data_IF_791108337280
#
_entry.id   IF_791108337280
#
_cell.length_a   1.000
_cell.length_b   1.000
_cell.length_c   1.000
_cell.angle_alpha   90.00
_cell.angle_beta   90.00
_cell.angle_gamma   90.00
#
_symmetry.space_group_name_H-M   'P 1'
#
loop_
_entity.id
_entity.type
_entity.pdbx_description
1 polymer ?
#
# COMPACT_ATOMS: atom_id res chain seq x y z
N UNK A 1 -16.48 4.18 -14.29
CA UNK A 1 -15.87 3.09 -14.95
C UNK A 1 -14.54 3.33 -15.23
N UNK A 2 -13.47 4.38 -15.36
CA UNK A 2 -12.38 4.45 -15.78
C UNK A 2 -11.27 3.65 -15.07
N UNK A 3 -11.72 3.14 -13.54
CA UNK A 3 -11.09 2.47 -12.52
C UNK A 3 -11.15 1.20 -13.09
N UNK A 4 -11.93 0.87 -13.18
CA UNK A 4 -12.55 -0.60 -13.53
C UNK A 4 -11.87 -1.42 -15.07
N UNK A 5 -11.95 -0.15 -15.70
CA UNK A 5 -11.58 -0.09 -17.11
C UNK A 5 -9.69 -0.43 -16.85
N UNK A 6 -9.19 -0.01 -16.33
CA UNK A 6 -7.86 0.15 -15.68
C UNK A 6 -7.61 -1.05 -15.58
N UNK A 7 -8.08 -1.68 -14.23
CA UNK A 7 -7.91 -3.31 -13.85
C UNK A 7 -7.44 -4.07 -14.86
N UNK A 8 -8.65 -3.96 -15.93
CA UNK A 8 -9.18 -4.91 -17.30
C UNK A 8 -7.99 -5.07 -17.78
N UNK A 9 -7.45 -3.95 -17.98
CA UNK A 9 -6.39 -3.55 -19.43
C UNK A 9 -4.91 -4.24 -18.32
N UNK A 10 -4.89 -3.88 -16.89
CA UNK A 10 -3.79 -4.51 -16.43
C UNK A 10 -3.88 -6.07 -16.13
N UNK A 11 -4.98 -6.35 -15.81
CA UNK A 11 -5.20 -8.23 -15.92
C UNK A 11 -4.87 -8.65 -16.97
N UNK A 12 -5.72 -8.32 -18.35
CA UNK A 12 -5.13 -9.30 -19.41
C UNK A 12 -3.43 -8.97 -19.69
N UNK A 13 -2.85 -7.54 -19.58
CA UNK A 13 -1.17 -7.12 -19.57
C UNK A 13 -1.17 -8.42 -18.42
N UNK A 14 -1.58 -8.46 -17.60
CA UNK A 14 -0.46 -9.21 -16.44
C UNK A 14 -0.37 -10.64 -16.83
N UNK A 15 -0.73 -10.98 -17.94
CA UNK A 15 -0.82 -12.63 -18.57
C UNK A 15 0.09 -12.72 -19.48
N UNK A 16 0.88 -11.51 -20.05
CA UNK A 16 2.06 -11.54 -20.63
C UNK A 16 3.26 -10.93 -20.22
N UNK A 17 3.93 -11.44 -20.30
CA UNK A 17 5.34 -11.32 -20.28
C UNK A 17 5.97 -10.75 -21.48
N UNK A 18 5.71 -9.74 -22.10
CA UNK A 18 5.71 -8.81 -23.08
C UNK A 18 6.41 -7.22 -22.59
N UNK A 19 8.03 -7.10 -22.59
CA UNK A 19 8.42 -5.80 -22.24
C UNK A 19 7.60 -4.65 -22.81
N UNK A 20 6.84 -4.50 -24.17
CA UNK A 20 6.12 -3.56 -24.58
C UNK A 20 4.60 -3.73 -24.07
N UNK A 21 4.21 -4.40 -23.99
CA UNK A 21 2.79 -4.37 -23.67
C UNK A 21 3.17 -4.18 -21.80
N UNK A 22 4.20 -4.13 -20.94
CA UNK A 22 4.43 -3.78 -19.73
C UNK A 22 4.71 -2.52 -19.56
N UNK A 23 5.61 -1.77 -20.59
CA UNK A 23 5.87 0.06 -20.81
C UNK A 23 4.72 -0.10 -20.97
N UNK A 24 3.49 -0.03 -22.04
CA UNK A 24 2.47 0.53 -22.86
C UNK A 24 1.55 0.75 -21.94
N UNK A 25 1.40 -0.54 -21.16
CA UNK A 25 0.45 -0.38 -20.27
C UNK A 25 0.54 0.34 -18.72
N UNK A 26 2.25 0.65 -18.74
CA UNK A 26 2.50 1.36 -17.55
C UNK A 26 2.75 2.75 -17.80
N UNK A 27 2.81 3.08 -18.64
CA UNK A 27 2.98 4.32 -19.28
C UNK A 27 0.51 5.07 -18.71
N UNK A 28 0.05 4.16 -19.66
CA UNK A 28 -0.85 4.54 -19.69
C UNK A 28 -1.91 5.01 -17.98
N UNK A 29 -1.41 3.52 -17.06
CA UNK A 29 -2.15 3.63 -15.75
C UNK A 29 -1.07 4.72 -15.37
N UNK A 30 -0.38 4.98 -15.71
CA UNK A 30 0.48 6.15 -14.89
C UNK A 30 0.47 7.87 -15.09
N UNK A 31 0.23 8.12 -16.76
CA UNK A 31 -0.71 8.98 -17.38
C UNK A 31 -2.20 9.04 -16.10
N UNK A 32 -2.86 8.46 -16.57
CA UNK A 32 -4.35 8.13 -16.24
C UNK A 32 -4.50 8.80 -14.73
N UNK A 33 -3.55 8.21 -13.78
CA UNK A 33 -3.47 8.08 -12.75
C UNK A 33 -3.08 10.03 -12.04
N UNK A 34 -1.88 10.28 -12.89
CA UNK A 34 -1.28 11.42 -12.47
C UNK A 34 -2.09 12.97 -12.81
N UNK A 35 -2.98 12.33 -13.82
CA UNK A 35 -3.98 13.59 -14.50
C UNK A 35 -5.01 13.62 -13.72
N UNK A 36 -5.43 13.57 -12.43
CA UNK A 36 -6.55 13.48 -11.55
C UNK A 36 -6.00 12.82 -10.49
N UNK A 37 -6.58 13.50 -9.50
CA UNK A 37 -6.45 13.05 -7.64
C UNK A 37 -7.88 13.36 -7.20
N UNK A 38 -7.95 12.91 -5.87
CA UNK A 38 -9.47 13.04 -5.29
C UNK A 38 -10.29 11.82 -4.90
N UNK A 39 -9.74 10.68 -5.54
CA UNK A 39 -10.01 9.22 -5.06
C UNK A 39 -10.54 8.72 -3.42
N UNK A 40 -10.93 9.11 -2.93
CA UNK A 40 -11.02 8.88 -1.51
C UNK A 40 -11.25 10.41 -1.12
N UNK A 41 -10.87 9.88 0.39
CA UNK A 41 -10.78 10.76 1.54
C UNK A 41 -9.67 12.30 1.91
N UNK A 42 -8.95 11.30 2.33
CA UNK A 42 -7.54 11.60 2.93
C UNK A 42 -7.34 12.54 2.54
N UNK A 43 -7.32 13.40 1.04
CA UNK A 43 -6.53 14.24 0.12
C UNK A 43 -6.94 15.66 0.62
N UNK A 44 -8.47 15.80 1.54
CA UNK A 44 -8.94 17.10 2.05
C UNK A 44 -8.26 17.46 3.37
N UNK A 45 -7.51 16.80 4.31
CA UNK A 45 -6.98 16.70 4.88
C UNK A 45 -5.35 17.63 4.11
N UNK A 46 -4.70 16.94 2.98
CA UNK A 46 -3.78 17.29 2.62
C UNK A 46 -3.94 18.34 2.06
N UNK A 47 -4.82 18.89 1.26
CA UNK A 47 -5.04 20.10 0.79
C UNK A 47 -5.05 21.04 1.65
N UNK A 48 -5.37 21.04 2.92
CA UNK A 48 -5.86 21.63 4.47
C UNK A 48 -4.63 22.33 4.40
N UNK A 49 -3.47 20.85 4.36
CA UNK A 49 -2.30 21.91 5.23
C UNK A 49 -1.53 22.12 4.14
N UNK A 50 -1.96 21.94 3.14
CA UNK A 50 -1.13 22.53 1.85
C UNK A 50 -1.74 24.11 1.70
N UNK A 51 -3.07 24.82 2.37
CA UNK A 51 -3.35 25.96 1.51
C UNK A 51 -2.87 26.68 2.68
N UNK A 52 -2.23 26.06 4.25
CA UNK A 52 -2.40 27.01 5.31
C UNK A 52 -0.71 26.38 5.77
N UNK A 53 -0.40 26.03 5.12
CA UNK A 53 1.12 24.94 5.75
C UNK A 53 2.22 25.98 6.95
N UNK A 54 1.97 27.30 6.85
CA UNK A 54 2.71 28.47 7.85
C UNK A 54 1.78 27.94 8.64
N UNK A 55 0.89 27.89 9.02
CA UNK A 55 0.33 27.52 10.58
C UNK A 55 0.37 25.98 11.36
N UNK A 56 1.36 25.10 10.16
CA UNK A 56 1.54 23.71 11.00
C UNK A 56 3.12 24.00 11.20
N UNK A 57 3.98 25.09 11.03
CA UNK A 57 5.02 24.82 11.15
C UNK A 57 6.26 24.44 12.22
N UNK A 58 5.45 24.44 13.46
CA UNK A 58 5.75 24.44 14.65
C UNK A 58 4.75 23.21 15.30
N UNK A 59 3.59 22.46 14.81
CA UNK A 59 2.78 21.18 14.88
C UNK A 59 2.37 20.86 13.84
N UNK A 60 3.37 19.56 13.52
CA UNK A 60 3.35 18.76 12.12
C UNK A 60 1.93 17.71 12.11
N UNK A 61 1.50 17.88 11.34
CA UNK A 61 0.00 17.39 11.65
C UNK A 61 0.18 15.87 11.09
N UNK A 62 1.29 15.52 10.64
CA UNK A 62 1.63 14.16 9.86
C UNK A 62 3.36 14.11 9.97
N UNK A 63 3.82 12.62 9.42
CA UNK A 63 5.19 12.94 9.57
C UNK A 63 6.14 13.80 8.62
N UNK A 64 7.26 13.99 9.07
CA UNK A 64 8.15 15.49 8.54
C UNK A 64 8.17 15.37 7.03
N UNK A 65 8.44 13.84 6.88
CA UNK A 65 8.88 13.96 5.10
C UNK A 65 7.98 14.52 4.46
N UNK A 66 6.55 14.00 4.59
CA UNK A 66 5.91 14.41 3.44
C UNK A 66 5.49 15.90 3.42
N UNK A 67 5.68 16.65 5.13
CA UNK A 67 5.01 17.67 5.18
C UNK A 67 6.24 18.96 4.44
N UNK A 68 7.87 18.82 4.47
CA UNK A 68 8.24 19.38 3.18
C UNK A 68 8.25 19.40 2.31
N UNK A 69 7.83 17.89 1.76
CA UNK A 69 7.79 18.08 0.29
C UNK A 69 6.73 18.98 0.21
N UNK A 70 5.45 19.19 0.65
CA UNK A 70 4.20 20.03 0.46
C UNK A 70 4.86 21.42 0.85
N UNK A 71 5.42 21.64 1.66
CA UNK A 71 6.37 22.86 1.84
C UNK A 71 6.99 23.15 0.45
N UNK A 72 8.00 22.43 0.12
CA UNK A 72 8.70 22.97 -0.88
C UNK A 72 8.28 23.29 -2.42
N UNK A 73 6.94 22.70 -2.47
CA UNK A 73 5.91 22.70 -3.35
C UNK A 73 5.53 24.28 -3.47
N UNK A 74 4.65 24.40 -2.09
CA UNK A 74 4.15 25.51 -2.19
C UNK A 74 5.44 26.49 -2.18
N UNK A 75 6.85 26.32 -1.43
CA UNK A 75 7.55 27.44 -1.87
C UNK A 75 7.98 27.91 -3.28
N UNK A 76 7.68 26.57 -4.09
CA UNK A 76 7.44 27.21 -5.50
C UNK A 76 6.32 27.48 -5.83
N UNK A 77 5.56 27.83 -5.41
CA UNK A 77 4.24 28.63 -6.13
C UNK A 77 3.66 27.95 -6.88
N UNK A 78 3.52 26.07 -6.67
CA UNK A 78 3.01 25.33 -7.34
C UNK A 78 1.86 24.81 -6.81
N UNK A 79 0.45 24.63 -7.81
CA UNK A 79 -0.88 24.81 -6.78
C UNK A 79 -0.67 23.45 -6.47
N UNK A 80 -1.80 22.78 -5.58
CA UNK A 80 -2.09 21.52 -4.64
C UNK A 80 -1.89 20.37 -6.11
N UNK A 81 -2.98 20.78 -6.95
CA UNK A 81 -3.23 19.45 -7.83
C UNK A 81 -1.90 19.23 -8.55
N UNK A 82 -1.08 20.08 -9.44
CA UNK A 82 0.05 19.84 -9.86
C UNK A 82 0.62 19.09 -8.85
N UNK A 83 0.85 19.77 -7.93
CA UNK A 83 1.77 18.99 -6.90
C UNK A 83 1.75 17.63 -6.35
N UNK A 84 0.10 17.61 -6.54
CA UNK A 84 -0.89 15.85 -6.40
C UNK A 84 0.11 14.67 -7.67
N UNK A 85 -0.01 15.73 -8.45
CA UNK A 85 0.25 15.04 -10.27
C UNK A 85 2.03 14.31 -9.98
N UNK A 86 2.85 15.52 -9.83
CA UNK A 86 4.49 15.42 -9.78
C UNK A 86 4.13 14.22 -8.60
N UNK A 87 3.77 14.22 -7.52
CA UNK A 87 3.89 12.79 -6.42
C UNK A 87 3.70 11.87 -6.98
N UNK A 88 2.71 11.72 -7.69
CA UNK A 88 1.53 10.74 -8.57
C UNK A 88 2.88 9.48 -9.00
N UNK A 89 3.54 11.03 -10.46
CA UNK A 89 4.75 10.59 -11.27
C UNK A 89 5.95 9.49 -10.72
N UNK A 90 6.23 10.67 -9.43
CA UNK A 90 6.93 9.43 -8.53
C UNK A 90 7.01 8.34 -8.23
N UNK A 91 5.80 8.17 -7.34
CA UNK A 91 5.37 6.68 -7.29
C UNK A 91 5.72 5.78 -7.97
N UNK A 92 4.45 6.23 -9.37
CA UNK A 92 5.06 5.23 -10.79
C UNK A 92 6.30 5.61 -10.78
N UNK A 93 7.63 6.09 -11.31
CA UNK A 93 8.91 6.06 -11.06
C UNK A 93 9.81 4.95 -10.42
N UNK A 94 9.42 5.33 -9.01
CA UNK A 94 9.73 3.80 -8.22
C UNK A 94 9.16 2.92 -8.57
N UNK A 95 7.84 2.42 -8.71
CA UNK A 95 7.72 1.22 -8.90
C UNK A 95 7.99 1.39 -10.14
N UNK A 96 8.13 1.42 -11.49
CA UNK A 96 8.76 1.36 -12.77
C UNK A 96 10.21 0.97 -11.90
N UNK A 97 10.54 1.49 -11.53
CA UNK A 97 11.97 1.01 -11.37
C UNK A 97 12.56 -0.28 -10.44
N UNK A 98 11.52 -0.90 -9.67
CA UNK A 98 11.62 -1.86 -9.16
C UNK A 98 10.81 -3.43 -10.44
N UNK A 99 9.91 -2.83 -10.75
CA UNK A 99 9.07 -3.70 -11.70
C UNK A 99 9.85 -4.07 -12.94
N UNK A 100 10.63 -3.07 -13.68
CA UNK A 100 11.70 -3.26 -14.53
C UNK A 100 12.76 -4.48 -14.39
N UNK A 101 12.38 -5.00 -13.00
CA UNK A 101 14.32 -5.76 -12.63
C UNK A 101 13.83 -6.73 -12.16
N UNK A 102 12.06 -7.36 -12.15
CA UNK A 102 12.14 -8.65 -12.09
C UNK A 102 11.71 -8.83 -13.31
N UNK A 103 11.67 -11.03 -13.36
CA UNK A 103 11.65 -11.85 -14.60
C UNK A 103 10.23 -11.43 -15.40
N UNK A 104 9.36 -11.02 -14.52
CA UNK A 104 8.07 -11.10 -15.15
C UNK A 104 7.04 -9.60 -14.69
N UNK A 105 7.57 -8.22 -15.50
CA UNK A 105 7.52 -7.11 -15.04
C UNK A 105 5.98 -6.44 -15.18
N UNK A 106 4.64 -6.86 -15.94
CA UNK A 106 3.78 -6.92 -16.70
C UNK A 106 2.98 -7.69 -14.90
N UNK A 107 3.42 -8.74 -15.02
CA UNK A 107 2.28 -9.32 -13.76
C UNK A 107 3.03 -8.88 -12.11
N UNK A 108 4.25 -8.45 -12.06
CA UNK A 108 4.52 -7.73 -11.21
C UNK A 108 3.95 -6.07 -10.60
N UNK A 109 3.84 -5.37 -11.50
CA UNK A 109 2.83 -4.32 -11.60
C UNK A 109 1.58 -4.29 -11.44
N UNK A 110 1.01 -5.04 -11.93
CA UNK A 110 -0.45 -5.77 -12.03
C UNK A 110 -0.52 -5.99 -9.93
N UNK A 111 0.51 -7.09 -9.47
CA UNK A 111 0.40 -7.16 -7.92
C UNK A 111 0.54 -6.28 -7.63
N UNK A 112 1.02 -5.41 -7.28
CA UNK A 112 1.64 -3.68 -6.98
C UNK A 112 0.38 -2.95 -7.28
N UNK A 113 -0.36 -2.89 -8.01
CA UNK A 113 -1.64 -1.91 -8.54
C UNK A 113 -2.51 -2.57 -7.99
N UNK A 114 -2.98 -3.76 -7.96
CA UNK A 114 -4.10 -4.31 -7.50
C UNK A 114 -4.37 -3.89 -5.65
N UNK A 115 -2.87 -4.03 -4.86
CA UNK A 115 -2.76 -3.80 -3.50
C UNK A 115 -2.44 -2.61 -3.26
N UNK A 116 -1.68 -1.68 -4.19
CA UNK A 116 -1.59 -0.39 -3.96
C UNK A 116 -2.05 0.85 -4.71
N UNK A 117 -3.07 0.19 -5.75
CA UNK A 117 -3.64 1.27 -6.49
C UNK A 117 -4.38 2.49 -6.61
N UNK A 118 -5.21 1.91 -5.71
CA UNK A 118 -6.80 2.82 -4.90
C UNK A 118 -6.18 3.11 -3.78
N UNK A 119 -5.98 2.47 -2.24
CA UNK A 119 -6.15 3.01 -1.15
C UNK A 119 -4.51 3.65 -1.20
N UNK A 120 -3.58 3.04 -1.94
CA UNK A 120 -1.75 3.30 -1.84
C UNK A 120 -1.85 4.83 -2.38
N UNK A 121 -2.20 4.89 -3.56
CA UNK A 121 -2.33 6.21 -4.60
C UNK A 121 -3.14 7.42 -4.63
N UNK A 122 -4.38 7.34 -3.44
CA UNK A 122 -5.38 8.50 -3.52
C UNK A 122 -5.91 8.78 -2.19
N UNK A 123 -5.69 7.42 -1.75
CA UNK A 123 -6.03 7.87 0.29
C UNK A 123 -4.83 8.09 1.36
N UNK A 124 -4.39 7.07 1.04
CA UNK A 124 -2.72 7.24 1.67
C UNK A 124 -1.59 7.87 1.24
N UNK A 125 -1.41 8.66 0.74
CA UNK A 125 -0.36 8.96 -0.54
C UNK A 125 1.04 8.97 0.76
N UNK A 126 1.02 9.60 2.01
CA UNK A 126 2.20 9.51 2.77
C UNK A 126 2.68 7.99 3.10
N UNK A 127 2.06 6.92 3.15
CA UNK A 127 2.08 5.33 3.26
C UNK A 127 2.75 5.04 1.27
N UNK A 128 1.79 5.50 0.57
CA UNK A 128 2.65 5.06 -0.50
C UNK A 128 4.09 5.87 -0.85
N UNK A 129 4.06 6.66 -0.48
CA UNK A 129 5.75 7.19 -0.72
C UNK A 129 6.78 6.56 0.17
N UNK A 130 6.36 5.66 1.32
CA UNK A 130 6.98 5.26 2.12
C UNK A 130 7.36 3.58 1.43
N UNK A 131 6.16 3.34 1.28
CA UNK A 131 6.67 1.85 -0.07
C UNK A 131 7.50 1.98 -0.90
N UNK A 132 7.03 3.38 -1.51
CA UNK A 132 7.72 3.12 -2.71
C UNK A 132 9.21 4.00 -2.74
N UNK A 133 9.49 4.17 -1.65
CA UNK A 133 11.38 4.21 -1.37
C UNK A 133 11.78 3.25 -1.24
N UNK A 134 11.43 2.11 -0.47
CA UNK A 134 11.69 0.74 0.00
C UNK A 134 11.88 -0.38 -1.35
N UNK A 135 10.58 0.39 -1.80
CA UNK A 135 10.39 -0.54 -3.39
C UNK A 135 11.42 -0.01 -4.58
N UNK A 136 12.27 1.05 -4.54
CA UNK A 136 13.47 1.86 -5.58
C UNK A 136 14.19 1.14 -4.88
N UNK A 137 14.81 0.97 -3.24
CA UNK A 137 16.08 0.38 -2.76
C UNK A 137 15.88 -0.60 -2.62
N UNK A 138 15.13 -1.46 -3.28
CA UNK A 138 14.63 -3.14 -2.56
C UNK A 138 15.66 -3.98 -2.59
N UNK A 139 16.73 -4.04 -3.86
CA UNK A 139 17.82 -4.25 -3.59
C UNK A 139 19.02 -4.44 -2.62
N UNK A 140 18.49 -3.45 -1.85
CA UNK A 140 19.67 -3.09 -0.70
C UNK A 140 19.45 -4.05 0.88
N UNK A 141 18.37 -4.55 0.72
CA UNK A 141 17.31 -5.31 1.64
C UNK A 141 18.09 -7.04 1.18
N UNK A 142 17.86 -7.10 -0.42
CA UNK A 142 18.10 -8.42 -1.37
C UNK A 142 19.94 -8.53 -0.80
N UNK A 143 20.84 -7.63 -0.98
CA UNK A 143 21.92 -7.91 -0.96
C UNK A 143 22.51 -7.48 0.50
N UNK A 144 21.59 -7.80 1.85
CA UNK A 144 21.86 -7.36 3.26
C UNK A 144 22.52 -6.41 3.66
N UNK A 145 22.90 -4.95 2.67
CA UNK A 145 23.50 -3.80 2.98
C UNK A 145 23.26 -3.25 4.63
N UNK A 146 23.26 -3.83 5.75
CA UNK A 146 22.47 -3.66 6.55
C UNK A 146 22.15 -1.99 6.96
N UNK A 147 23.60 -1.58 6.96
CA UNK A 147 23.80 0.23 7.10
C UNK A 147 22.99 1.01 6.15
N UNK A 148 23.01 0.92 5.12
CA UNK A 148 22.37 0.92 3.99
C UNK A 148 20.96 1.07 3.70
N UNK A 149 20.76 -0.04 4.20
CA UNK A 149 19.14 -0.64 4.28
C UNK A 149 18.14 -0.07 5.54
N UNK A 150 18.72 0.18 6.58
CA UNK A 150 18.09 1.26 7.77
C UNK A 150 18.40 2.70 7.41
N UNK A 151 19.12 3.32 6.82
CA UNK A 151 18.97 4.56 6.08
C UNK A 151 18.00 4.71 5.40
N UNK A 152 17.31 3.85 4.19
CA UNK A 152 16.20 3.83 3.64
C UNK A 152 15.01 3.67 4.64
N UNK A 153 15.17 2.60 5.71
CA UNK A 153 14.00 2.36 6.28
C UNK A 153 13.83 4.09 7.09
N UNK A 154 14.42 4.51 7.82
CA UNK A 154 14.51 5.64 8.48
C UNK A 154 13.69 6.73 7.54
N UNK A 155 14.65 6.68 6.03
CA UNK A 155 13.92 7.87 5.24
C UNK A 155 12.47 7.53 4.77
N UNK A 156 12.14 6.30 4.59
CA UNK A 156 10.88 5.80 4.34
C UNK A 156 9.99 6.51 5.85
N UNK A 157 10.36 5.86 6.99
CA UNK A 157 9.41 6.13 8.16
C UNK A 157 9.43 8.14 8.55
N UNK A 158 10.04 9.10 7.65
CA UNK A 158 9.94 10.05 7.66
C UNK A 158 8.80 10.35 6.97
N UNK A 159 8.45 9.35 6.03
CA UNK A 159 6.63 9.89 5.28
C UNK A 159 5.52 9.36 6.09
N UNK A 160 5.86 7.64 6.34
CA UNK A 160 4.63 6.93 7.31
C UNK A 160 5.52 6.57 8.10
N UNK A 161 5.34 6.05 9.62
CA UNK A 161 5.68 5.21 10.92
C UNK A 161 6.17 3.85 10.31
N UNK A 162 4.73 3.42 9.77
CA UNK A 162 5.06 2.02 9.24
C UNK A 162 5.70 1.11 8.98
N UNK A 163 6.91 2.06 7.75
CA UNK A 163 7.93 1.46 7.06
C UNK A 163 8.65 1.13 8.24
N UNK A 164 8.66 0.89 9.30
CA UNK A 164 9.90 0.14 10.66
C UNK A 164 9.65 -0.94 10.37
N UNK A 165 8.31 -1.41 9.98
CA UNK A 165 8.08 -3.02 9.57
C UNK A 165 8.99 -3.65 8.72
N UNK A 166 9.55 -2.78 7.86
CA UNK A 166 11.23 -3.03 7.08
C UNK A 166 12.22 -3.78 7.38
N UNK A 167 12.17 -3.45 8.64
CA UNK A 167 12.76 -4.06 9.26
C UNK A 167 12.86 -5.85 9.42
N UNK A 168 11.97 -6.24 9.08
CA UNK A 168 11.59 -7.69 8.90
C UNK A 168 12.48 -8.11 7.89
N UNK A 169 12.78 -7.66 6.79
CA UNK A 169 13.08 -7.48 5.47
C UNK A 169 14.78 -8.47 5.91
N UNK A 170 15.34 -8.13 6.68
CA UNK A 170 16.79 -8.40 7.15
C UNK A 170 17.04 -9.96 7.07
N UNK A 171 15.72 -10.33 8.04
CA UNK A 171 15.59 -11.68 8.66
C UNK A 171 14.98 -12.21 7.35
N UNK A 172 13.80 -12.30 6.65
CA UNK A 172 13.18 -12.97 5.47
C UNK A 172 14.45 -13.03 4.43
N UNK A 173 14.69 -12.24 3.42
CA UNK A 173 15.06 -11.81 2.43
C UNK A 173 16.81 -12.60 2.55
N UNK A 174 17.38 -13.93 3.30
CA UNK A 174 18.19 -14.57 3.21
C UNK A 174 18.57 -15.17 2.27
N UNK A 175 19.06 -15.25 1.22
CA UNK A 175 19.41 -16.02 0.22
C UNK A 175 20.27 -17.09 0.52
N UNK A 176 21.22 -16.66 1.40
CA UNK A 176 22.49 -17.33 1.87
C UNK A 176 22.45 -18.34 2.90
N UNK A 177 21.31 -18.50 3.92
CA UNK A 177 20.84 -19.87 4.77
C UNK A 177 19.41 -19.99 4.59
N UNK A 178 19.41 -21.77 4.71
CA UNK A 178 18.32 -22.08 4.62
C UNK A 178 17.66 -21.60 6.15
N UNK A 179 17.06 -20.69 6.28
CA UNK A 179 16.97 -19.81 7.76
C UNK A 179 15.31 -20.44 8.07
N UNK A 180 15.90 -21.26 9.41
CA UNK A 180 14.43 -22.25 9.92
C UNK A 180 12.88 -21.69 10.02
N UNK A 181 12.05 -22.18 9.90
CA UNK A 181 10.51 -20.96 10.25
C UNK A 181 10.08 -20.57 11.29
N UNK A 182 10.96 -21.32 12.04
CA UNK A 182 10.90 -21.00 13.87
C UNK A 182 10.97 -19.33 14.33
N UNK A 183 12.09 -18.94 13.42
CA UNK A 183 12.44 -17.36 13.60
C UNK A 183 11.82 -16.56 12.91
N UNK A 184 11.29 -16.63 12.14
CA UNK A 184 9.95 -16.15 11.29
C UNK A 184 8.69 -15.72 12.07
N UNK A 185 8.25 -17.10 12.85
CA UNK A 185 6.86 -16.83 13.58
C UNK A 185 6.99 -16.28 14.73
N UNK A 186 8.33 -16.38 15.63
CA UNK A 186 8.87 -16.12 16.88
C UNK A 186 8.59 -14.49 16.52
N UNK A 187 9.36 -13.88 15.50
CA UNK A 187 9.21 -12.49 15.37
C UNK A 187 8.32 -12.03 14.80
N UNK A 188 7.30 -12.25 14.34
CA UNK A 188 5.84 -11.87 13.72
C UNK A 188 4.71 -12.21 15.01
N UNK A 189 5.37 -13.34 16.18
CA UNK A 189 4.10 -13.07 17.36
C UNK A 189 4.54 -12.45 17.98
N UNK A 190 6.37 -11.97 18.36
CA UNK A 190 6.44 -11.14 19.00
C UNK A 190 6.59 -9.52 19.23
N UNK A 191 6.16 -9.38 17.02
CA UNK A 191 5.58 -8.45 16.94
C UNK A 191 4.15 -7.93 16.71
N UNK A 192 3.26 -8.87 17.13
CA UNK A 192 1.52 -8.98 17.28
C UNK A 192 1.48 -8.78 19.08
N UNK A 193 2.54 -9.22 20.01
CA UNK A 193 2.95 -9.22 21.05
C UNK A 193 3.12 -7.98 21.48
N UNK A 194 3.75 -7.09 21.05
CA UNK A 194 4.43 -5.98 21.67
C UNK A 194 3.04 -4.97 20.93
N UNK A 195 2.70 -5.23 20.03
CA UNK A 195 1.33 -4.54 19.64
C UNK A 195 0.54 -4.11 20.38
N UNK A 196 -0.17 -5.53 21.05
CA UNK A 196 -1.13 -5.70 21.76
C UNK A 196 -0.73 -5.06 23.13
N UNK A 197 0.39 -5.25 23.79
CA UNK A 197 0.53 -4.69 24.95
C UNK A 197 0.61 -3.15 24.97
N UNK A 198 1.43 -2.88 23.65
CA UNK A 198 0.92 -1.27 23.51
C UNK A 198 0.07 -0.42 23.45
N UNK A 199 -0.91 -2.01 22.64
CA UNK A 199 -2.40 -1.32 22.54
C UNK A 199 -3.36 -1.32 24.26
N UNK A 200 -3.13 -2.20 25.21
CA UNK A 200 -3.39 -2.12 25.78
C UNK A 200 -3.13 -1.15 27.11
N UNK A 201 -1.87 -0.79 26.67
CA UNK A 201 -1.45 0.21 27.97
C UNK A 201 -0.19 1.27 27.02
N UNK A 202 -1.01 2.35 26.27
CA UNK A 202 -0.15 3.21 25.37
C UNK A 202 1.08 4.04 26.26
N UNK A 203 1.11 3.53 27.75
CA UNK A 203 2.18 4.38 28.38
C UNK A 203 3.29 3.98 28.55
N UNK A 204 3.53 2.49 27.79
CA UNK A 204 4.68 1.81 27.86
C UNK A 204 5.77 2.52 26.74
N UNK A 205 5.23 3.08 25.82
CA UNK A 205 5.58 3.77 24.90
C UNK A 205 5.60 5.30 24.84
N UNK A 206 5.41 5.53 26.35
CA UNK A 206 4.94 7.52 26.69
C UNK A 206 6.43 7.95 26.31
N UNK A 207 7.47 7.29 26.67
CA UNK A 207 8.92 7.61 26.15
C UNK A 207 9.42 8.21 24.34
N UNK A 208 8.30 7.72 23.93
CA UNK A 208 8.82 8.75 22.76
C UNK A 208 7.06 9.06 22.65
N UNK A 209 7.32 10.43 22.59
CA UNK A 209 5.96 11.38 22.48
C UNK A 209 5.17 11.19 21.27
N UNK A 210 5.54 11.30 20.31
CA UNK A 210 5.53 10.93 18.74
C UNK A 210 4.53 9.75 18.23
N UNK A 211 5.35 9.00 18.70
CA UNK A 211 4.44 7.15 18.70
C UNK A 211 3.67 6.83 19.32
N UNK A 212 3.65 7.48 20.83
CA UNK A 212 2.34 7.55 21.59
C UNK A 212 1.35 8.42 21.66
N UNK A 213 1.54 9.53 21.09
CA UNK A 213 0.40 10.45 20.84
C UNK A 213 -0.38 9.67 19.95
N UNK A 214 0.04 9.33 18.58
CA UNK A 214 -0.45 8.15 17.53
C UNK A 214 -1.22 6.86 18.00
N UNK A 215 -0.86 6.11 18.72
CA UNK A 215 -1.36 4.87 19.51
C UNK A 215 -2.52 5.28 20.38
N UNK A 216 -2.34 6.85 21.24
CA UNK A 216 -3.53 7.02 21.91
C UNK A 216 -4.84 7.49 20.73
N UNK A 217 -4.10 8.19 19.79
CA UNK A 217 -5.35 8.45 18.77
C UNK A 217 -6.06 7.00 18.34
N UNK A 218 -5.01 5.66 18.16
CA UNK A 218 -5.53 5.26 17.43
C UNK A 218 -6.52 4.49 18.74
N UNK A 219 -6.55 4.09 20.23
CA UNK A 219 -7.25 3.32 21.01
C UNK A 219 -8.25 3.95 21.51
N UNK A 220 -8.21 5.89 21.09
CA UNK A 220 -9.71 6.16 21.17
C UNK A 220 -11.09 6.62 19.57
N UNK A 221 -9.72 6.13 18.73
CA UNK A 221 -10.78 6.33 17.66
C UNK A 221 -11.46 5.00 17.31
N UNK A 222 -10.85 3.55 17.37
CA UNK A 222 -11.42 2.12 17.45
C UNK A 222 -12.19 2.07 18.62
N UNK A 223 -13.40 1.71 18.52
CA UNK A 223 -14.17 1.50 19.61
C UNK A 223 -14.11 0.12 19.91
N UNK A 224 -13.96 -0.93 18.75
CA UNK A 224 -13.88 -1.79 18.52
C UNK A 224 -12.29 -2.37 19.25
N UNK A 225 -12.39 -3.59 20.06
CA UNK A 225 -11.02 -4.08 20.93
C UNK A 225 -10.17 -4.71 20.11
N UNK A 226 -9.00 -4.65 20.40
CA UNK A 226 -7.81 -4.51 19.16
C UNK A 226 -7.73 -6.08 18.33
N UNK A 227 -8.05 -7.13 19.12
CA UNK A 227 -8.22 -8.32 17.61
C UNK A 227 -10.03 -8.72 18.00
N UNK A 228 -10.27 -8.59 16.54
CA UNK A 228 -11.82 -8.83 16.26
C UNK A 228 -11.42 -10.31 15.45
N UNK A 229 -11.83 -11.58 16.05
CA UNK A 229 -11.94 -12.97 15.35
C UNK A 229 -13.23 -12.90 13.83
N UNK A 230 -14.20 -12.13 14.58
CA UNK A 230 -15.37 -11.77 13.60
C UNK A 230 -15.18 -10.99 12.25
N UNK A 231 -14.20 -10.09 12.82
CA UNK A 231 -13.33 -9.54 11.50
C UNK A 231 -13.04 -10.10 10.39
N UNK A 232 -11.96 -11.14 11.17
CA UNK A 232 -11.70 -11.93 9.96
C UNK A 232 -12.71 -12.64 9.26
N UNK A 233 -13.34 -13.59 10.14
CA UNK A 233 -14.31 -14.71 9.30
C UNK A 233 -15.13 -13.78 8.49
N UNK A 234 -15.32 -12.83 8.87
CA UNK A 234 -16.44 -11.66 8.03
C UNK A 234 -15.99 -11.25 6.81
N UNK A 235 -14.42 -10.88 6.70
CA UNK A 235 -13.80 -10.34 5.63
C UNK A 235 -14.23 -11.15 4.36
N UNK A 236 -14.49 -10.81 3.13
CA UNK A 236 -14.33 -11.26 2.11
C UNK A 236 -12.62 -11.33 1.56
N UNK A 237 -12.38 -10.09 2.00
CA UNK A 237 -10.40 -9.88 1.36
C UNK A 237 -9.68 -10.84 1.75
N UNK A 238 -10.15 -11.80 3.43
CA UNK A 238 -9.55 -12.65 4.08
C UNK A 238 -9.84 -13.54 3.08
N UNK A 239 -10.97 -14.32 2.85
CA UNK A 239 -11.23 -15.40 1.83
C UNK A 239 -10.57 -15.40 0.44
N UNK A 240 -10.26 -14.25 -0.05
CA UNK A 240 -9.05 -14.24 -1.25
C UNK A 240 -8.04 -14.55 -0.69
N UNK A 241 -7.60 -14.15 0.40
CA UNK A 241 -6.06 -14.34 0.77
C UNK A 241 -5.93 -15.98 1.02
N UNK A 242 -6.51 -16.31 2.14
CA UNK A 242 -6.88 -18.12 2.02
C UNK A 242 -7.05 -18.72 0.77
N UNK A 243 -7.94 -18.63 -0.20
CA UNK A 243 -7.63 -18.94 -1.34
C UNK A 243 -6.19 -18.77 -2.12
N UNK A 244 -5.74 -17.50 -1.82
CA UNK A 244 -4.23 -17.18 -3.03
C UNK A 244 -3.46 -18.17 -1.69
N UNK A 245 -3.53 -18.15 -0.92
CA UNK A 245 -2.63 -19.14 0.19
C UNK A 245 -2.61 -20.23 0.20
N UNK A 246 -3.76 -21.13 0.09
CA UNK A 246 -4.20 -22.61 -0.93
C UNK A 246 -3.10 -23.05 -2.26
N UNK A 247 -3.26 -21.89 -3.04
CA UNK A 247 -2.61 -21.89 -4.42
C UNK A 247 -1.17 -21.64 -3.92
N UNK A 248 -0.66 -20.82 -3.31
CA UNK A 248 1.09 -20.97 -2.72
C UNK A 248 1.56 -21.74 -2.20
N UNK A 249 0.86 -22.77 -1.57
CA UNK A 249 0.94 -23.83 -0.49
C UNK A 249 1.18 -25.32 -1.80
N UNK A 250 0.10 -25.30 -2.32
CA UNK A 250 -0.23 -25.89 -3.86
C UNK A 250 1.27 -25.69 -4.76
N UNK A 251 1.38 -25.14 -5.03
CA UNK A 251 2.69 -24.72 -5.97
C UNK A 251 3.94 -24.76 -5.54
N UNK A 252 4.27 -24.51 -3.78
CA UNK A 252 4.73 -24.78 -3.12
C UNK A 252 5.48 -26.64 -2.89
N UNK A 253 4.18 -26.84 -2.37
CA UNK A 253 4.68 -28.38 -2.35
C UNK A 253 5.05 -29.52 -3.79
N UNK A 254 4.58 -28.96 -5.41
CA UNK A 254 5.05 -29.14 -6.14
C UNK A 254 6.30 -28.73 -6.30
N UNK A 255 6.62 -27.41 -6.21
CA UNK A 255 8.26 -27.03 -6.88
C UNK A 255 9.00 -27.42 -6.11
N UNK A 256 8.68 -27.13 -4.18
CA UNK A 256 10.05 -26.71 -3.36
C UNK A 256 10.96 -25.62 -3.10
N UNK A 257 10.41 -24.88 -4.39
CA UNK A 257 11.01 -23.66 -4.08
C UNK A 257 11.11 -22.74 -3.58
N UNK A 258 12.19 -22.56 -2.57
CA UNK A 258 12.32 -21.14 -1.39
C UNK A 258 11.95 -20.20 -1.42
N UNK A 259 11.85 -19.45 -2.89
CA UNK A 259 10.76 -17.93 -3.71
C UNK A 259 9.62 -18.15 -3.42
N UNK A 260 8.85 -19.32 -3.84
CA UNK A 260 7.50 -19.44 -3.74
C UNK A 260 6.94 -19.47 -2.25
N UNK A 261 7.78 -19.69 -1.41
CA UNK A 261 7.76 -20.16 0.36
C UNK A 261 7.39 -18.70 0.93
N UNK A 262 8.18 -17.38 0.48
CA UNK A 262 9.05 -16.22 0.74
C UNK A 262 7.16 -15.75 0.64
N UNK A 263 6.58 -15.99 -0.85
CA UNK A 263 5.61 -15.27 -1.24
C UNK A 263 3.88 -16.39 0.31
N UNK A 264 4.04 -17.40 0.53
CA UNK A 264 3.17 -18.43 1.30
C UNK A 264 3.30 -17.69 2.38
N UNK A 265 4.40 -17.03 3.00
CA UNK A 265 4.96 -16.75 4.33
C UNK A 265 4.33 -14.65 4.26
N UNK A 266 4.51 -14.31 3.15
CA UNK A 266 3.67 -12.89 2.89
C UNK A 266 2.64 -13.04 2.79
N UNK A 267 1.74 -13.76 2.54
CA UNK A 267 0.26 -13.88 2.74
C UNK A 267 -0.38 -14.44 3.90
N UNK A 268 0.73 -15.53 4.76
CA UNK A 268 0.17 -15.66 6.48
C UNK A 268 0.14 -14.07 6.69
N UNK A 269 1.29 -13.39 7.03
CA UNK A 269 1.56 -11.99 7.06
C UNK A 269 -0.05 -11.17 7.10
N UNK A 270 -0.08 -11.02 5.97
CA UNK A 270 -1.09 -9.94 5.23
C UNK A 270 -2.73 -10.77 5.92
N UNK A 271 -3.03 -12.04 6.25
CA UNK A 271 -3.88 -12.55 6.62
C UNK A 271 -4.33 -12.11 8.58
N UNK A 272 -2.94 -12.28 8.80
CA UNK A 272 -2.24 -11.94 10.21
C UNK A 272 -2.64 -10.43 10.65
N UNK A 273 -2.60 -9.68 9.90
CA UNK A 273 -2.55 -8.05 10.13
C UNK A 273 -4.09 -7.88 9.70
N UNK A 274 -5.04 -8.29 9.62
CA UNK A 274 -6.02 -7.85 9.52
C UNK A 274 -7.18 -8.58 10.56
N UNK A 275 -6.21 -8.57 12.18
CA UNK A 275 -6.83 -8.89 13.21
C UNK A 275 -7.15 -7.94 13.72
N UNK A 276 -6.61 -6.31 13.44
CA UNK A 276 -6.72 -5.46 13.66
C UNK A 276 -6.81 -3.99 13.04
N UNK A 277 -7.49 -2.96 12.69
CA UNK A 277 -7.26 -1.66 11.75
C UNK A 277 -5.91 -1.80 12.00
N UNK A 278 -5.45 -1.18 12.80
CA UNK A 278 -4.58 -0.67 13.05
C UNK A 278 -3.16 -1.79 12.25
N UNK A 279 -2.85 -2.61 12.23
CA UNK A 279 -2.56 -3.86 12.12
C UNK A 279 -1.93 -3.89 10.57
N UNK A 280 -3.44 -3.90 9.30
CA UNK A 280 -3.79 -3.57 8.34
C UNK A 280 -3.10 -3.04 7.78
N UNK A 281 -2.52 -1.65 8.04
CA UNK A 281 -1.41 -0.76 7.63
C UNK A 281 -0.26 -1.74 7.20
N UNK A 282 0.07 -2.49 8.04
CA UNK A 282 1.58 -3.19 7.74
C UNK A 282 1.64 -4.32 6.45
N UNK A 283 -0.10 -4.85 6.13
CA UNK A 283 0.26 -5.76 4.77
C UNK A 283 0.79 -5.12 3.81
N UNK A 284 0.80 -3.79 3.40
CA UNK A 284 1.56 -3.41 1.89
C UNK A 284 2.98 -3.77 2.25
N UNK A 285 3.56 -3.48 3.00
CA UNK A 285 4.71 -4.43 3.08
C UNK A 285 5.23 -5.71 3.04
N UNK A 286 4.18 -6.62 2.67
CA UNK A 286 4.47 -7.75 2.69
C UNK A 286 4.28 -7.92 1.22
N UNK A 287 4.07 -6.70 0.01
CA UNK A 287 3.78 -7.01 -1.27
C UNK A 287 5.19 -7.20 -1.94
N UNK A 288 6.16 -6.95 -1.67
CA UNK A 288 7.76 -6.70 -2.49
C UNK A 288 7.84 -8.08 -2.29
N UNK A 289 7.70 -8.86 -1.07
CA UNK A 289 8.40 -10.30 -0.48
C UNK A 289 7.20 -11.84 -1.54
N UNK A 290 5.57 -11.06 -1.80
CA UNK A 290 4.92 -11.59 -2.22
C UNK A 290 5.44 -11.92 -3.87
N UNK A 291 5.82 -10.73 -4.56
CA UNK A 291 6.26 -10.94 -5.84
C UNK A 291 7.48 -11.51 -6.40
N UNK A 292 8.60 -11.54 -5.17
CA UNK A 292 9.68 -12.29 -5.91
C UNK A 292 9.77 -13.55 -5.81
N UNK A 293 9.05 -14.31 -5.10
CA UNK A 293 7.98 -15.47 -5.03
C UNK A 293 7.58 -16.37 -6.48
N UNK A 294 6.71 -15.59 -6.86
CA UNK A 294 5.25 -15.43 -7.68
C UNK A 294 6.24 -14.64 -9.02
N UNK A 295 6.80 -14.34 -9.37
CA UNK A 295 7.62 -13.93 -10.22
C UNK A 295 8.73 -14.57 -11.01
N UNK A 296 9.13 -15.63 -10.28
CA UNK A 296 10.27 -16.23 -10.64
C UNK A 296 9.92 -17.72 -11.00
N UNK A 297 8.98 -18.14 -10.15
CA UNK A 297 8.03 -19.41 -10.34
C UNK A 297 7.35 -19.35 -11.68
N UNK A 298 6.79 -18.56 -11.89
CA UNK A 298 6.18 -18.01 -12.83
C UNK A 298 6.72 -18.22 -14.34
N UNK A 299 7.67 -17.48 -14.53
CA UNK A 299 9.06 -17.21 -15.43
C UNK A 299 9.10 -18.19 -15.85
N UNK A 300 10.04 -18.96 -14.96
CA UNK A 300 10.41 -20.67 -15.37
C UNK A 300 9.36 -21.54 -15.68
N UNK A 301 8.46 -21.72 -15.32
CA UNK A 301 7.03 -22.46 -16.09
C UNK A 301 6.39 -21.89 -16.90
N UNK A 302 6.40 -20.45 -17.41
CA UNK A 302 5.93 -20.00 -18.73
C UNK A 302 6.59 -20.99 -19.91
N UNK A 303 5.82 -21.11 -20.37
CA UNK A 303 5.57 -21.71 -22.30
C UNK A 303 5.40 -20.68 -23.15
N UNK A 304 6.23 -20.52 -23.99
CA UNK A 304 5.76 -19.54 -25.03
C UNK A 304 4.48 -19.72 -25.95
N UNK A 305 3.20 -18.59 -25.58
CA UNK A 305 1.82 -18.97 -25.97
C UNK A 305 1.01 -19.40 -25.05
N UNK A 306 1.71 -20.00 -23.78
CA UNK A 306 0.41 -20.52 -23.23
C UNK A 306 0.20 -20.11 -21.78
N UNK A 307 -1.16 -19.53 -21.27
CA UNK A 307 -1.13 -19.45 -20.09
C UNK A 307 -1.37 -20.48 -19.11
N UNK A 308 -0.52 -20.32 -17.80
CA UNK A 308 -0.67 -21.27 -17.45
C UNK A 308 -1.64 -20.82 -15.95
N UNK A 309 -2.76 -21.97 -15.73
CA UNK A 309 -4.17 -22.15 -14.98
C UNK A 309 -3.58 -21.84 -13.36
N UNK A 310 -2.57 -21.91 -13.12
CA UNK A 310 -1.99 -21.14 -11.46
C UNK A 310 -1.86 -19.98 -12.04
N UNK A 311 -1.21 -19.34 -12.83
CA UNK A 311 -1.11 -18.16 -13.04
C UNK A 311 -2.48 -16.86 -13.43
N UNK A 312 -2.86 -17.90 -13.96
CA UNK A 312 -4.60 -17.25 -14.38
C UNK A 312 -5.19 -16.98 -12.97
N UNK A 313 -4.98 -17.89 -12.43
CA UNK A 313 -6.10 -18.19 -10.91
C UNK A 313 -5.49 -16.94 -9.83
N UNK A 314 -4.26 -17.11 -10.04
CA UNK A 314 -3.89 -15.84 -9.33
C UNK A 314 -3.85 -14.82 -9.76
N UNK A 315 -4.07 -14.51 -10.78
CA UNK A 315 -4.14 -12.62 -11.65
C UNK A 315 -5.52 -12.59 -11.47
N UNK A 316 -6.63 -13.63 -11.41
CA UNK A 316 -7.95 -13.54 -10.85
C UNK A 316 -8.29 -12.90 -9.41
N UNK A 317 -7.42 -13.67 -8.32
CA UNK A 317 -7.74 -13.54 -7.06
C UNK A 317 -7.28 -11.86 -7.25
N UNK A 318 -5.95 -11.24 -7.74
CA UNK A 318 -5.46 -9.89 -7.54
C UNK A 318 -6.60 -9.12 -8.33
N UNK A 319 -7.56 -9.38 -9.70
CA UNK A 319 -8.15 -8.49 -9.88
C UNK A 319 -8.86 -8.26 -8.64
N UNK A 320 -9.64 -9.68 -8.52
CA UNK A 320 -10.95 -9.53 -7.47
C UNK A 320 -10.31 -8.71 -6.06
N UNK A 321 -9.74 -8.20 -5.51
CA UNK A 321 -8.85 -7.75 -4.84
C UNK A 321 -8.51 -6.21 -5.14
N UNK A 322 -8.37 -6.12 -6.28
CA UNK A 322 -8.26 -4.83 -7.13
C UNK A 322 -9.84 -3.90 -6.67
N UNK A 323 -10.70 -4.35 -6.64
CA UNK A 323 -12.50 -4.31 -7.08
C UNK A 323 -12.84 -3.84 -5.48
N UNK A 324 -11.73 -4.22 -4.32
CA UNK A 324 -12.54 -3.91 -3.01
C UNK A 324 -12.92 -2.57 -3.06
N UNK A 325 -12.57 -1.41 -3.39
CA UNK A 325 -13.13 -0.14 -3.23
C UNK A 325 -14.35 0.15 -3.80
N UNK A 326 -14.71 -0.94 -4.47
CA UNK A 326 -15.97 -0.89 -5.54
C UNK A 326 -16.63 -0.96 -4.41
N UNK A 327 -16.16 -1.83 -3.97
CA UNK A 327 -17.68 -2.80 -3.05
C UNK A 327 -18.18 -2.37 -1.65
N UNK A 328 -18.01 -0.22 -1.34
CA UNK A 328 -18.84 0.07 -0.33
C UNK A 328 -18.93 1.11 -1.32
N UNK A 329 -20.32 2.09 -1.52
CA UNK A 329 -20.65 2.89 -1.76
C UNK A 329 -19.83 4.23 -1.78
N UNK A 330 -19.63 4.63 -0.64
CA UNK A 330 -18.61 5.77 -0.14
C UNK A 330 -17.72 5.94 -1.39
N UNK A 331 -17.18 4.60 -1.50
CA UNK A 331 -15.88 4.88 -1.81
C UNK A 331 -16.32 4.32 -3.39
N UNK A 332 -17.21 3.79 -4.15
CA UNK A 332 -17.21 3.86 -5.16
C UNK A 332 -18.00 5.12 -5.86
N UNK A 333 -18.34 6.16 -5.06
CA UNK A 333 -18.67 7.65 -5.65
C UNK A 333 -17.55 8.26 -6.03
N UNK A 334 -16.35 8.15 -4.85
CA UNK A 334 -15.39 8.53 -4.93
C UNK A 334 -14.40 8.83 -5.80
N UNK A 335 -14.77 7.39 -5.91
CA UNK A 335 -13.50 6.44 -7.40
C UNK A 335 -13.94 6.96 -8.72
N UNK A 336 -15.75 7.12 -8.88
CA UNK A 336 -15.94 7.56 -10.56
C UNK A 336 -15.94 9.03 -10.90
N UNK A 337 -15.38 9.86 -9.68
CA UNK A 337 -15.35 11.18 -9.72
C UNK A 337 -14.26 12.10 -9.35
N UNK A 338 -13.24 12.10 -10.06
CA UNK A 338 -11.83 12.26 -9.88
C UNK A 338 -11.60 13.86 -10.18
N UNK A 339 -11.03 14.52 -9.89
CA UNK A 339 -10.66 15.81 -10.08
C UNK A 339 -9.61 15.93 -10.89
N UNK A 340 -9.53 16.47 -11.32
CA UNK A 340 -8.59 16.91 -12.60
C UNK A 340 -7.27 17.80 -11.89
N UNK A 341 -5.94 17.47 -12.67
CA UNK A 341 -4.93 18.10 -11.96
C UNK A 341 -5.17 19.62 -12.72
N UNK A 342 -6.19 20.19 -13.61
CA UNK A 342 -5.95 21.62 -13.68
C UNK A 342 -7.21 22.32 -13.09
N UNK A 343 -7.83 21.55 -12.10
CA UNK A 343 -8.94 22.08 -11.34
C UNK A 343 -8.38 23.47 -10.42
N UNK A 344 -9.30 24.40 -10.54
CA UNK A 344 -9.48 25.70 -9.68
C UNK A 344 -9.86 25.24 -8.22
N UNK A 345 -9.83 26.51 -7.30
CA UNK A 345 -9.85 26.25 -5.87
C UNK A 345 -11.43 26.14 -6.13
N UNK A 346 -12.15 26.89 -6.30
CA UNK A 346 -13.40 27.14 -6.18
C UNK A 346 -14.16 25.74 -6.52
N UNK A 347 -13.64 25.18 -7.57
CA UNK A 347 -13.73 23.91 -8.04
C UNK A 347 -13.48 22.80 -7.03
N UNK A 348 -12.24 22.83 -6.61
CA UNK A 348 -12.08 21.57 -5.29
C UNK A 348 -12.78 21.97 -4.10
N UNK A 349 -13.04 23.38 -3.63
CA UNK A 349 -13.59 23.72 -2.65
C UNK A 349 -15.21 23.02 -2.25
N UNK A 350 -15.82 22.89 -3.83
CA UNK A 350 -17.04 22.98 -4.07
C UNK A 350 -17.04 21.22 -3.80
N UNK A 351 -16.16 20.02 -4.82
CA UNK A 351 -15.94 18.85 -4.96
C UNK A 351 -15.54 18.57 -2.78
N UNK A 352 -15.33 19.28 -2.19
CA UNK A 352 -14.64 18.91 -0.88
C UNK A 352 -16.40 19.03 -0.03
N UNK A 353 -17.04 19.85 -0.45
CA UNK A 353 -18.83 19.82 -0.13
C UNK A 353 -19.48 18.87 -0.62
N UNK A 354 -19.87 17.83 -1.42
CA UNK A 354 -19.92 17.26 -2.20
C UNK A 354 -19.40 16.03 -1.66
N UNK A 355 -18.48 15.60 -1.24
CA UNK A 355 -17.40 14.74 -0.41
C UNK A 355 -17.46 14.46 0.99
N UNK A 356 -18.26 15.74 1.71
CA UNK A 356 -18.23 15.72 3.02
C UNK A 356 -19.62 15.53 3.60
N UNK A 357 -20.58 15.63 1.93
CA UNK A 357 -22.38 14.63 2.39
C UNK A 357 -22.02 13.60 1.90
N UNK A 358 -21.21 12.88 1.09
CA UNK A 358 -21.85 11.59 0.35
C UNK A 358 -20.78 10.98 1.69
N UNK A 359 -20.23 11.15 2.18
CA UNK A 359 -19.07 10.61 3.85
C UNK A 359 -19.94 10.38 5.01
N UNK A 360 -20.39 11.81 5.47
CA UNK A 360 -21.66 12.01 6.43
C UNK A 360 -22.99 11.27 6.21
N UNK A 361 -23.27 10.67 4.55
CA UNK A 361 -24.60 10.05 4.61
C UNK A 361 -24.60 8.14 4.80
N UNK A 362 -23.06 8.02 4.13
CA UNK A 362 -22.85 6.53 3.80
C UNK A 362 -21.81 6.32 5.43
N UNK A 363 -21.00 6.73 6.03
CA UNK A 363 -20.03 6.37 6.96
C UNK A 363 -20.50 8.00 8.22
N UNK A 364 -21.30 8.03 8.95
CA UNK A 364 -21.50 9.30 9.49
C UNK A 364 -20.70 9.19 11.07
N UNK A 365 -19.95 8.30 11.03
CA UNK A 365 -18.80 8.12 12.47
C UNK A 365 -17.74 8.51 11.97
N UNK A 366 -17.19 8.35 10.59
CA UNK A 366 -16.35 8.67 10.08
C UNK A 366 -15.58 10.12 10.63
N UNK A 367 -14.74 9.90 11.67
CA UNK A 367 -13.84 11.20 12.27
C UNK A 367 -12.95 11.34 11.87
N UNK A 368 -12.58 10.57 10.79
CA UNK A 368 -10.68 11.03 10.35
C UNK A 368 -9.99 12.47 9.30
N UNK A 369 -11.94 12.87 8.84
CA UNK A 369 -11.97 13.73 7.96
C UNK A 369 -11.92 15.30 8.67
N UNK A 370 -11.25 16.03 9.40
CA UNK A 370 -11.39 16.99 10.35
C UNK A 370 -12.59 18.01 9.57
N UNK A 371 -12.50 18.40 8.14
CA UNK A 371 -13.30 19.50 7.37
C UNK A 371 -15.01 18.93 7.34
N UNK A 372 -15.10 17.50 7.50
CA UNK A 372 -16.37 16.93 7.25
C UNK A 372 -16.74 16.79 8.84
N UNK A 373 -16.60 16.95 9.95
CA UNK A 373 -16.78 17.29 10.82
C UNK A 373 -17.74 18.00 11.25
#
# INVERSE_FOLDING_TARGET
>A
MLFLLLNIVLFISSLTNDKIIFRSSFIFTAVVCSISFGRGYDWINYYDVYTNIDDYLYNFPFEPGYFYVLRFFNWLNINYPIQNGITTLFLFFCIYSFAKKTNYPSLTFFTIFCFMGHYVLSEQIRQALAICIILLFFDVFRHRKIIKGTLVIFLAMSFHVSAMFCFIYFFMLNDRTRQPNTKFFIVCFIFILMAYSIWLNPNIISFLPLIYKKFVGYTEAYTEGFISISRIVSSKVVLIYLSMLILLFHIYKKSKDRYVFFSTKAIILMIITKLTVFLGRFQYYAIPLLIIGIDNYFYDKKRKGKILIYQLYYSICLFVISLVPLWSPSTFDSINDPILINANSKYIEKKISERCMTLNHYDPENEAIIRCK
#
